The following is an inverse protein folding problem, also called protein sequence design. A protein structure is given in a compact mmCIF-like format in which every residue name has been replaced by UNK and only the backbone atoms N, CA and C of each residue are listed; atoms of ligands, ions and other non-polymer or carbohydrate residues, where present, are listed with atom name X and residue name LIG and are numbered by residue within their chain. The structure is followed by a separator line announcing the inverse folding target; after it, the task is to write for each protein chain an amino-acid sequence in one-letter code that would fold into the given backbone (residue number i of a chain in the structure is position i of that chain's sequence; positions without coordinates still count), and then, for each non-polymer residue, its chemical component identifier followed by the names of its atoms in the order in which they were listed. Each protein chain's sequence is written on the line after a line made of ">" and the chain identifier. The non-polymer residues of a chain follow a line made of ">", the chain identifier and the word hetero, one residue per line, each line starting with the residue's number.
data_IF_190320511410
#
_entry.id   IF_190320511410
#
_cell.length_a   1.000
_cell.length_b   1.000
_cell.length_c   1.000
_cell.angle_alpha   90.00
_cell.angle_beta   90.00
_cell.angle_gamma   90.00
#
_symmetry.space_group_name_H-M   'P 1'
#
loop_
_entity.id
_entity.type
_entity.pdbx_description
1 polymer ?
#
# COMPACT_ATOMS: atom_id res chain seq x y z
N UNK A 1 19.87 -37.66 -53.48
CA UNK A 1 19.59 -36.64 -53.06
C UNK A 1 18.40 -36.44 -52.07
N UNK A 2 18.20 -37.41 -50.69
CA UNK A 2 17.07 -37.02 -49.77
C UNK A 2 16.69 -35.78 -49.59
N UNK A 3 15.44 -35.01 -48.90
CA UNK A 3 15.32 -34.08 -48.61
C UNK A 3 15.04 -34.48 -47.20
N UNK A 4 15.71 -33.72 -45.81
CA UNK A 4 15.46 -33.98 -44.61
C UNK A 4 14.38 -32.97 -44.50
N UNK A 5 13.19 -33.52 -43.97
CA UNK A 5 12.03 -32.81 -43.12
C UNK A 5 12.43 -32.65 -41.72
N UNK A 6 12.60 -31.37 -41.46
CA UNK A 6 12.76 -30.99 -40.29
C UNK A 6 11.47 -30.63 -39.50
N UNK A 7 11.21 -31.77 -38.23
CA UNK A 7 9.96 -31.40 -37.53
C UNK A 7 10.24 -30.00 -36.34
N UNK A 8 9.46 -29.29 -36.63
CA UNK A 8 9.29 -28.32 -36.07
C UNK A 8 9.04 -28.57 -34.83
N UNK A 9 8.90 -28.82 -33.24
CA UNK A 9 8.06 -29.25 -32.49
C UNK A 9 7.61 -27.49 -31.48
N UNK A 10 6.67 -27.13 -31.73
CA UNK A 10 6.67 -26.40 -30.65
C UNK A 10 6.34 -26.30 -29.73
N UNK A 11 7.22 -26.10 -28.36
CA UNK A 11 6.71 -26.28 -27.38
C UNK A 11 5.55 -24.91 -26.51
N UNK A 12 4.18 -25.63 -26.67
CA UNK A 12 2.99 -25.10 -25.69
C UNK A 12 3.39 -24.46 -23.99
N UNK A 13 3.57 -23.88 -24.10
CA UNK A 13 4.26 -23.18 -22.82
C UNK A 13 2.52 -23.30 -22.10
N UNK A 14 2.35 -24.73 -21.46
CA UNK A 14 1.15 -24.62 -20.59
C UNK A 14 1.76 -23.37 -19.24
N UNK A 15 1.01 -22.61 -19.24
CA UNK A 15 0.70 -21.38 -17.87
C UNK A 15 -0.22 -21.94 -16.89
N UNK A 16 0.70 -22.59 -15.92
CA UNK A 16 -0.23 -23.42 -14.60
C UNK A 16 -0.74 -22.46 -13.86
N UNK A 17 -2.06 -21.86 -14.51
CA UNK A 17 -2.45 -21.16 -13.42
C UNK A 17 -2.86 -21.84 -12.21
N UNK A 18 -2.00 -21.99 -11.16
CA UNK A 18 -2.63 -21.85 -9.46
C UNK A 18 -3.61 -22.28 -9.36
N UNK A 19 -4.56 -23.00 -8.68
CA UNK A 19 -5.70 -23.65 -8.35
C UNK A 19 -6.58 -22.37 -7.39
N UNK A 20 -7.48 -21.86 -7.18
CA UNK A 20 -8.02 -20.66 -6.48
C UNK A 20 -7.81 -20.59 -4.84
N UNK A 21 -8.07 -22.00 -4.72
CA UNK A 21 -7.76 -22.43 -3.29
C UNK A 21 -6.14 -21.95 -3.09
N UNK A 22 -5.24 -22.88 -3.54
CA UNK A 22 -3.75 -22.15 -3.64
C UNK A 22 -3.52 -21.44 -3.61
N UNK A 23 -3.91 -20.11 -4.50
CA UNK A 23 -3.90 -18.99 -4.40
C UNK A 23 -4.20 -17.85 -2.92
N UNK A 24 -5.39 -18.29 -2.94
CA UNK A 24 -6.22 -17.72 -1.63
C UNK A 24 -5.42 -18.53 -0.17
N UNK A 25 -4.97 -19.36 -0.17
CA UNK A 25 -3.95 -20.05 1.17
C UNK A 25 -2.85 -18.87 1.41
N UNK A 26 -1.80 -18.64 -0.16
CA UNK A 26 -0.67 -17.96 -0.15
C UNK A 26 -0.90 -16.22 0.25
N UNK A 27 -1.99 -15.69 -0.54
CA UNK A 27 -2.39 -14.38 0.17
C UNK A 27 -2.70 -14.35 1.29
N UNK A 28 -3.67 -15.46 2.68
CA UNK A 28 -3.62 -15.40 3.90
C UNK A 28 -2.72 -15.78 4.66
N UNK A 29 -1.72 -16.71 4.30
CA UNK A 29 0.01 -17.05 5.10
C UNK A 29 0.60 -15.31 4.53
N UNK A 30 0.35 -14.48 3.75
CA UNK A 30 1.10 -13.28 3.11
C UNK A 30 0.74 -12.48 4.75
N UNK A 31 -0.55 -12.08 4.75
CA UNK A 31 -1.20 -11.50 5.52
C UNK A 31 -1.05 -11.99 7.09
N UNK A 32 -1.29 -13.08 7.38
CA UNK A 32 -0.53 -13.61 8.81
C UNK A 32 1.05 -13.30 8.86
N UNK A 33 1.89 -13.69 8.54
CA UNK A 33 3.11 -12.92 7.95
C UNK A 33 3.51 -11.89 8.67
N UNK A 34 2.66 -10.93 7.75
CA UNK A 34 3.16 -9.46 7.81
C UNK A 34 2.18 -8.59 8.84
N UNK A 35 0.65 -9.41 9.83
CA UNK A 35 0.70 -9.10 10.97
C UNK A 35 0.40 -9.93 12.23
N UNK A 36 1.42 -10.63 12.35
CA UNK A 36 1.75 -11.23 13.70
C UNK A 36 0.75 -10.45 15.08
N UNK A 37 -0.16 -11.44 15.89
CA UNK A 37 -0.55 -11.30 16.72
C UNK A 37 -1.93 -11.00 16.40
N UNK A 38 -2.16 -10.64 15.21
CA UNK A 38 -3.38 -9.70 14.31
C UNK A 38 -4.57 -10.97 13.68
N UNK A 39 -3.05 -11.86 12.84
CA UNK A 39 -3.94 -13.04 12.21
C UNK A 39 -3.48 -14.15 12.80
N UNK A 40 -5.05 -14.75 13.49
CA UNK A 40 -4.22 -16.43 14.37
C UNK A 40 -4.19 -17.25 13.34
N UNK A 41 -5.13 -17.68 12.09
CA UNK A 41 -5.04 -18.89 11.26
C UNK A 41 -5.54 -18.33 9.73
N UNK A 42 -5.01 -19.18 8.66
CA UNK A 42 -5.88 -19.38 7.79
C UNK A 42 -6.71 -20.28 7.27
N UNK A 43 -8.47 -20.61 7.36
CA UNK A 43 -8.92 -21.77 7.19
C UNK A 43 -9.69 -22.07 5.39
N UNK A 44 -9.22 -22.48 5.17
CA UNK A 44 -9.42 -22.37 3.64
C UNK A 44 -9.29 -21.39 3.06
N UNK A 45 -10.74 -20.82 2.23
CA UNK A 45 -10.45 -19.98 2.05
C UNK A 45 -11.49 -18.08 3.35
N UNK A 46 -10.84 -18.81 4.30
CA UNK A 46 -10.91 -17.83 5.18
C UNK A 46 -9.90 -17.11 5.94
N UNK A 47 -9.91 -15.96 6.23
CA UNK A 47 -8.86 -15.39 7.29
C UNK A 47 -9.42 -15.13 8.41
N UNK A 48 -9.24 -16.08 9.78
CA UNK A 48 -9.09 -15.44 11.24
C UNK A 48 -8.31 -14.83 11.38
N UNK A 49 -9.23 -13.34 12.28
CA UNK A 49 -8.06 -12.68 13.19
C UNK A 49 -8.36 -13.24 14.66
N UNK A 50 -6.99 -12.66 14.78
CA UNK A 50 -6.82 -13.18 16.86
C UNK A 50 -8.45 -12.34 17.78
N UNK A 51 -9.59 -11.52 17.31
CA UNK A 51 -10.58 -11.05 17.53
C UNK A 51 -11.77 -12.05 17.31
N UNK A 52 -11.38 -12.85 16.82
CA UNK A 52 -12.71 -13.98 15.96
C UNK A 52 -12.77 -13.62 14.68
N UNK A 53 -12.92 -12.42 14.51
CA UNK A 53 -13.52 -12.13 13.15
C UNK A 53 -12.98 -12.95 12.08
N UNK A 54 -13.71 -13.25 11.33
CA UNK A 54 -14.02 -14.15 9.97
C UNK A 54 -13.92 -13.36 8.45
N UNK A 55 -12.99 -12.99 7.76
CA UNK A 55 -12.67 -12.60 6.58
C UNK A 55 -12.80 -13.29 5.26
N UNK A 56 -13.72 -13.22 4.05
CA UNK A 56 -13.24 -14.15 3.17
C UNK A 56 -11.96 -13.17 1.81
N UNK A 57 -11.02 -14.60 1.88
CA UNK A 57 -9.92 -13.97 0.79
C UNK A 57 -10.24 -13.61 -0.05
N UNK A 58 -11.42 -14.12 -1.12
CA UNK A 58 -11.54 -14.25 -2.17
C UNK A 58 -12.99 -14.81 -2.17
N UNK A 59 -13.64 -13.92 -2.77
CA UNK A 59 -14.87 -14.08 -3.09
C UNK A 59 -15.32 -14.52 -4.37
N UNK A 60 -14.29 -14.67 -4.98
CA UNK A 60 -15.04 -15.39 -6.72
C UNK A 60 -15.28 -14.26 -7.68
N UNK A 61 -15.61 -13.27 -7.33
CA UNK A 61 -15.45 -12.58 -8.29
C UNK A 61 -14.86 -11.70 -9.30
N UNK A 62 -15.00 -11.75 -10.74
CA UNK A 62 -14.19 -10.69 -11.32
C UNK A 62 -14.27 -9.18 -11.51
N UNK A 63 -13.91 -8.84 -10.93
CA UNK A 63 -14.36 -7.54 -10.44
C UNK A 63 -13.31 -6.42 -10.88
N UNK A 64 -14.05 -4.96 -11.76
CA UNK A 64 -13.55 -4.05 -12.64
C UNK A 64 -12.44 -3.44 -11.71
N UNK A 65 -11.91 -2.39 -11.88
CA UNK A 65 -11.12 -1.43 -10.91
C UNK A 65 -12.11 -0.74 -10.18
N UNK A 66 -13.14 0.36 -10.29
CA UNK A 66 -13.59 0.90 -9.24
C UNK A 66 -14.70 -0.21 -8.51
N UNK A 67 -14.83 -1.23 -8.55
CA UNK A 67 -15.75 -2.50 -7.93
C UNK A 67 -14.61 -2.81 -6.87
N UNK A 68 -13.14 -3.18 -7.30
CA UNK A 68 -11.93 -3.34 -6.77
C UNK A 68 -11.82 -2.55 -5.27
N UNK A 69 -11.85 -1.02 -5.96
CA UNK A 69 -11.58 -0.18 -5.26
C UNK A 69 -12.79 0.09 -3.85
N UNK A 70 -14.06 0.22 -3.95
CA UNK A 70 -15.36 0.13 -3.27
C UNK A 70 -15.47 -1.14 -2.71
N UNK A 71 -15.35 -2.29 -2.85
CA UNK A 71 -15.55 -3.65 -2.20
C UNK A 71 -14.47 -4.33 -1.98
N UNK A 72 -13.52 -4.23 -1.97
CA UNK A 72 -12.24 -5.12 -1.88
C UNK A 72 -12.23 -6.65 -0.96
N UNK A 73 -12.13 -8.04 -1.52
CA UNK A 73 -11.69 -8.97 -0.54
C UNK A 73 -10.50 -8.59 -0.48
N UNK A 74 -9.48 -9.67 0.20
CA UNK A 74 -8.68 -9.81 0.60
C UNK A 74 -7.55 -9.97 -0.08
N UNK A 75 -8.09 -10.92 -1.26
CA UNK A 75 -7.55 -11.03 -2.33
C UNK A 75 -7.04 -10.19 -3.43
N UNK A 76 -8.27 -8.93 -3.52
CA UNK A 76 -7.72 -8.10 -4.19
C UNK A 76 -6.97 -6.82 -3.60
N UNK A 77 -6.52 -6.80 -2.85
CA UNK A 77 -5.41 -5.96 -2.19
C UNK A 77 -4.15 -6.41 -2.75
N UNK A 78 -3.65 -7.87 -3.25
CA UNK A 78 -2.90 -8.16 -4.11
C UNK A 78 -2.85 -8.08 -5.31
N UNK A 79 -3.99 -7.54 -6.23
CA UNK A 79 -4.30 -7.04 -7.11
C UNK A 79 -3.60 -7.11 -8.47
N UNK A 80 -2.63 -5.57 -7.99
CA UNK A 80 -1.38 -5.05 -8.57
C UNK A 80 -0.10 -5.49 -7.82
N UNK A 81 0.99 -5.96 -9.00
CA UNK A 81 2.37 -6.06 -8.27
C UNK A 81 2.72 -4.88 -8.43
N UNK A 82 3.38 -5.03 -6.61
CA UNK A 82 4.23 -3.07 -6.41
C UNK A 82 5.39 -3.22 -6.86
N UNK A 83 6.09 -2.19 -8.18
CA UNK A 83 7.07 -1.92 -8.64
C UNK A 83 7.90 -1.31 -7.22
N UNK A 84 8.97 -2.30 -6.79
CA UNK A 84 9.72 -1.87 -5.93
C UNK A 84 11.13 -0.88 -6.59
N UNK A 85 12.06 -0.02 -5.76
CA UNK A 85 12.82 0.62 -5.89
C UNK A 85 12.71 1.90 -6.45
N UNK A 86 13.76 2.87 -6.67
CA UNK A 86 13.62 4.13 -6.94
C UNK A 86 12.94 4.74 -8.35
N UNK A 87 13.61 3.75 -9.29
CA UNK A 87 12.95 3.60 -10.68
C UNK A 87 11.24 3.78 -10.87
N UNK A 88 10.70 4.80 -11.04
CA UNK A 88 9.30 5.11 -10.87
C UNK A 88 9.16 5.46 -12.55
N UNK A 89 8.09 4.38 -13.40
CA UNK A 89 7.71 4.27 -14.63
C UNK A 89 6.26 4.84 -14.39
N UNK A 90 5.18 5.71 -15.30
CA UNK A 90 4.35 5.87 -14.75
C UNK A 90 3.51 4.62 -15.10
N UNK A 91 2.42 4.39 -14.28
CA UNK A 91 1.48 3.17 -14.37
C UNK A 91 0.68 2.93 -15.45
N UNK A 92 0.35 1.55 -15.97
CA UNK A 92 -0.94 1.78 -16.84
C UNK A 92 -1.94 2.18 -16.28
N UNK A 93 -3.19 2.66 -16.96
CA UNK A 93 -4.60 3.05 -16.87
C UNK A 93 -4.92 1.95 -15.56
N UNK A 94 -5.17 2.52 -14.54
CA UNK A 94 -6.44 1.67 -13.41
C UNK A 94 -5.42 0.78 -13.04
N UNK A 95 -4.03 0.78 -12.93
CA UNK A 95 -3.04 0.06 -11.99
C UNK A 95 -2.46 1.02 -10.80
N UNK A 96 -3.09 0.43 -9.70
CA UNK A 96 -2.91 1.36 -8.24
C UNK A 96 -2.60 0.01 -7.40
N UNK A 97 -0.98 -0.09 -7.73
CA UNK A 97 -0.57 -0.89 -6.39
C UNK A 97 -0.49 -1.01 -4.79
N UNK A 98 -1.23 -1.80 -4.19
CA UNK A 98 -0.82 -1.50 -2.71
C UNK A 98 -2.73 -0.43 -2.19
N UNK A 99 -3.21 0.13 -3.63
CA UNK A 99 -4.40 1.09 -3.07
C UNK A 99 -6.02 0.70 -3.08
N UNK A 100 -6.05 -0.55 -3.01
CA UNK A 100 -7.31 -1.56 -2.74
C UNK A 100 -6.93 -2.35 -1.08
N UNK A 101 -7.55 -1.88 -0.26
CA UNK A 101 -8.36 -1.71 1.03
C UNK A 101 -9.21 -2.35 1.52
N UNK A 102 -9.25 -3.92 2.00
CA UNK A 102 -10.26 -4.22 2.59
C UNK A 102 -10.39 -3.62 4.28
N UNK A 103 -11.50 -2.76 4.59
CA UNK A 103 -11.63 -1.82 5.33
C UNK A 103 -12.04 -2.97 6.49
N UNK A 104 -12.88 -3.55 6.62
CA UNK A 104 -12.99 -4.46 7.83
C UNK A 104 -11.69 -5.62 8.62
N UNK A 105 -10.61 -5.43 7.13
CA UNK A 105 -9.29 -6.16 7.63
C UNK A 105 -8.64 -5.13 9.01
N UNK A 106 -8.65 -3.81 8.04
CA UNK A 106 -7.79 -2.62 8.56
C UNK A 106 -8.16 -2.44 9.78
N UNK A 107 -9.57 -2.19 10.03
CA UNK A 107 -10.42 -1.93 11.18
C UNK A 107 -9.63 -3.06 12.20
N UNK A 108 -9.72 -4.24 11.98
CA UNK A 108 -9.58 -5.06 13.12
C UNK A 108 -8.11 -4.77 13.26
N UNK A 109 -7.41 -4.47 12.32
CA UNK A 109 -5.53 -4.20 12.80
C UNK A 109 -5.30 -3.18 13.38
N UNK A 110 -6.13 -1.98 13.13
CA UNK A 110 -5.65 -0.86 13.57
C UNK A 110 -6.88 -0.08 14.12
N UNK A 111 -7.99 -0.75 14.45
CA UNK A 111 -9.35 0.19 14.88
C UNK A 111 -10.09 0.44 14.10
N UNK A 112 -11.44 1.12 14.28
CA UNK A 112 -12.17 1.68 13.04
C UNK A 112 -12.33 3.38 13.98
N UNK A 113 -11.43 4.03 13.34
CA UNK A 113 -11.46 5.56 13.37
C UNK A 113 -12.63 5.92 13.53
N UNK A 114 -13.63 5.86 13.03
CA UNK A 114 -15.49 6.55 13.12
C UNK A 114 -15.40 6.39 14.39
N UNK A 115 -15.60 5.19 15.33
CA UNK A 115 -15.33 4.38 16.49
C UNK A 115 -14.65 5.42 17.92
N UNK A 116 -13.43 5.70 17.46
CA UNK A 116 -12.23 6.91 18.17
C UNK A 116 -11.38 5.83 18.18
N UNK A 117 -11.56 4.31 18.41
CA UNK A 117 -10.62 3.46 18.20
C UNK A 117 -9.29 3.30 18.12
N UNK A 118 -8.82 3.96 16.80
CA UNK A 118 -7.62 4.63 16.54
C UNK A 118 -6.97 5.35 17.24
N UNK A 119 -7.34 6.42 17.57
CA UNK A 119 -6.61 7.32 18.81
C UNK A 119 -6.09 6.50 19.96
N UNK A 120 -6.90 5.53 20.63
CA UNK A 120 -5.99 5.06 21.70
C UNK A 120 -4.96 4.35 21.44
N UNK A 121 -3.90 4.21 20.16
CA UNK A 121 -3.03 3.51 19.75
C UNK A 121 -2.55 4.73 19.08
N UNK A 122 -2.21 5.73 18.51
CA UNK A 122 -1.49 7.06 18.30
C UNK A 122 -0.57 7.24 19.63
N UNK A 123 1.05 7.00 19.09
CA UNK A 123 2.37 7.43 19.36
C UNK A 123 2.92 8.43 19.04
N UNK A 124 3.68 9.53 19.30
CA UNK A 124 4.65 10.47 19.22
C UNK A 124 5.39 9.61 18.26
N UNK A 125 5.55 9.91 17.01
CA UNK A 125 7.12 9.64 16.31
C UNK A 125 7.71 10.62 15.98
N UNK A 126 8.92 11.01 16.08
CA UNK A 126 10.01 12.22 15.72
C UNK A 126 10.09 11.85 14.17
N UNK A 127 9.50 13.15 13.90
CA UNK A 127 9.92 12.78 12.04
C UNK A 127 10.83 14.20 11.76
N UNK A 128 11.93 12.98 11.32
CA UNK A 128 13.15 13.97 10.51
C UNK A 128 13.91 14.85 11.91
N UNK A 129 13.77 15.07 12.78
CA UNK A 129 13.90 15.84 13.83
C UNK A 129 15.28 16.89 13.40
N UNK A 130 16.47 16.33 13.22
CA UNK A 130 17.14 17.23 12.64
C UNK A 130 17.02 18.27 11.55
N UNK A 131 15.90 17.82 11.09
CA UNK A 131 15.66 18.60 10.12
C UNK A 131 14.88 19.70 10.33
N UNK A 132 13.87 19.78 11.81
CA UNK A 132 12.96 20.21 12.34
C UNK A 132 11.73 19.89 11.35
N UNK A 133 11.49 18.86 11.08
CA UNK A 133 10.14 18.06 10.83
C UNK A 133 9.34 18.25 12.28
N UNK A 134 9.86 17.63 13.61
CA UNK A 134 9.17 18.09 14.72
C UNK A 134 8.53 16.81 15.25
N UNK A 135 7.08 16.51 15.05
CA UNK A 135 6.63 15.00 15.90
C UNK A 135 5.57 14.76 14.76
N UNK A 136 5.45 13.79 14.98
CA UNK A 136 3.87 13.24 14.33
C UNK A 136 3.56 11.98 14.62
N UNK A 137 2.13 11.80 14.80
CA UNK A 137 0.97 10.73 15.26
C UNK A 137 0.96 9.82 14.39
N UNK A 138 1.18 8.24 14.69
CA UNK A 138 1.19 7.68 14.18
C UNK A 138 0.62 6.25 15.01
N UNK A 139 -0.03 5.04 14.30
CA UNK A 139 -0.22 4.47 15.01
C UNK A 139 0.37 3.06 15.52
N UNK A 140 0.72 2.70 16.78
CA UNK A 140 1.24 1.93 17.76
C UNK A 140 1.16 0.25 17.26
N UNK A 141 0.47 -0.23 16.59
CA UNK A 141 -0.17 -1.22 16.30
C UNK A 141 0.57 -1.80 14.71
N UNK A 142 0.92 -3.39 14.91
CA UNK A 142 1.46 -3.93 13.86
C UNK A 142 2.44 -3.29 13.28
N UNK A 143 3.44 -2.69 14.23
CA UNK A 143 4.79 -2.19 13.97
C UNK A 143 4.67 -0.69 13.06
N UNK A 144 4.08 0.00 13.01
CA UNK A 144 3.78 1.44 12.09
C UNK A 144 4.48 2.18 12.76
N UNK A 145 4.30 2.42 14.25
CA UNK A 145 5.20 3.55 14.32
C UNK A 145 6.71 3.40 14.50
N UNK A 146 7.16 2.18 14.34
CA UNK A 146 8.47 1.77 14.89
C UNK A 146 8.84 1.90 13.73
N UNK A 147 8.31 1.30 11.99
CA UNK A 147 8.72 1.85 10.99
C UNK A 147 8.88 2.56 10.40
N UNK A 148 7.75 3.52 10.33
CA UNK A 148 8.38 5.50 10.51
C UNK A 148 9.05 5.83 11.26
N UNK A 149 9.40 5.65 12.50
CA UNK A 149 10.82 5.74 12.85
C UNK A 149 11.84 5.69 12.65
N UNK A 150 12.06 4.44 12.20
CA UNK A 150 13.14 3.36 11.22
C UNK A 150 13.44 4.21 10.21
N UNK A 151 12.53 5.13 9.22
CA UNK A 151 12.34 5.76 8.21
C UNK A 151 12.92 6.79 8.13
N UNK A 152 12.38 7.51 9.52
CA UNK A 152 12.52 9.16 10.02
C UNK A 152 14.07 8.80 10.15
N UNK A 153 14.67 7.85 10.84
CA UNK A 153 16.06 7.95 11.38
C UNK A 153 16.90 7.91 10.03
N UNK A 154 16.88 6.68 9.09
CA UNK A 154 17.28 6.57 7.72
C UNK A 154 17.48 7.60 7.03
N UNK A 155 16.36 8.46 6.51
CA UNK A 155 16.14 9.58 5.79
C UNK A 155 17.47 10.75 6.54
N UNK A 156 17.42 11.05 7.84
CA UNK A 156 17.95 12.23 8.30
C UNK A 156 19.81 11.80 7.92
N UNK A 157 19.76 10.71 7.78
CA UNK A 157 21.29 9.86 7.40
C UNK A 157 21.49 10.06 5.78
N UNK A 158 20.44 10.71 5.06
CA UNK A 158 20.73 10.26 3.49
C UNK A 158 21.42 12.04 2.99
N UNK A 159 21.11 12.23 2.11
CA UNK A 159 21.32 13.29 1.22
C UNK A 159 20.81 14.58 1.78
N UNK A 160 21.67 15.71 2.43
CA UNK A 160 20.39 16.81 2.69
C UNK A 160 19.45 17.62 1.97
N UNK A 161 19.79 17.53 0.76
CA UNK A 161 19.05 18.02 -0.54
C UNK A 161 17.67 17.54 -0.25
N UNK A 162 17.03 16.17 0.22
CA UNK A 162 16.18 15.40 0.62
C UNK A 162 15.11 16.50 1.88
N UNK A 163 15.93 17.35 2.47
CA UNK A 163 15.01 17.89 3.15
C UNK A 163 13.84 18.13 2.65
N UNK A 164 13.91 19.31 1.94
CA UNK A 164 13.20 19.66 1.24
C UNK A 164 11.63 19.32 0.98
N UNK A 165 11.73 18.35 0.54
CA UNK A 165 10.89 16.60 0.26
C UNK A 165 10.39 16.38 1.24
N UNK A 166 11.01 16.36 2.22
CA UNK A 166 9.85 16.13 3.40
C UNK A 166 9.42 17.01 4.84
N UNK A 167 9.94 18.15 4.41
CA UNK A 167 9.97 18.91 5.69
C UNK A 167 9.03 20.33 5.32
N UNK A 168 8.36 20.86 5.57
CA UNK A 168 7.35 20.37 6.49
C UNK A 168 6.17 18.90 6.12
N UNK A 169 5.80 17.98 6.63
CA UNK A 169 4.79 16.82 6.37
C UNK A 169 3.76 17.74 6.44
N UNK A 170 3.22 17.07 5.66
CA UNK A 170 1.51 17.63 5.22
C UNK A 170 0.43 16.92 6.06
N UNK A 171 1.09 16.06 7.18
CA UNK A 171 0.41 15.13 7.94
C UNK A 171 0.26 13.57 7.86
N UNK A 172 -0.57 12.71 9.52
CA UNK A 172 -0.16 11.53 9.45
C UNK A 172 -1.65 11.47 9.32
N UNK A 173 -2.10 11.25 11.20
CA UNK A 173 -4.07 10.66 11.55
C UNK A 173 -4.61 11.87 11.19
N UNK A 174 -5.95 11.09 10.28
CA UNK A 174 -6.79 12.55 10.30
C UNK A 174 -7.96 11.07 9.77
N UNK A 175 -8.94 11.18 10.54
CA UNK A 175 -10.24 10.08 10.36
C UNK A 175 -11.22 10.67 9.54
N UNK A 176 -10.38 10.46 8.23
CA UNK A 176 -11.54 10.72 7.49
C UNK A 176 -11.88 10.14 6.18
N UNK A 177 -13.49 9.92 5.48
CA UNK A 177 -13.60 9.20 4.25
C UNK A 177 -12.80 9.89 3.27
N UNK A 178 -12.49 9.52 2.09
CA UNK A 178 -11.85 9.54 0.68
C UNK A 178 -13.16 10.07 -0.03
N UNK A 179 -12.84 11.60 -0.40
CA UNK A 179 -14.16 12.17 -1.16
C UNK A 179 -14.63 11.47 -2.54
N UNK A 180 -16.16 11.59 -2.01
CA UNK A 180 -16.41 10.80 -3.13
C UNK A 180 -17.19 9.40 -2.78
N UNK A 181 -16.67 9.34 -1.57
CA UNK A 181 -16.85 7.60 -1.60
C UNK A 181 -16.76 7.16 0.09
N UNK A 182 -17.30 5.84 0.28
CA UNK A 182 -17.89 5.45 1.84
C UNK A 182 -16.17 4.74 2.90
N UNK A 183 -14.86 4.79 1.73
CA UNK A 183 -13.93 4.29 2.23
C UNK A 183 -13.02 4.83 3.16
N UNK A 184 -12.72 4.45 4.00
CA UNK A 184 -11.42 5.49 4.86
C UNK A 184 -10.78 5.31 4.43
N UNK A 185 -9.71 6.19 4.85
CA UNK A 185 -8.33 6.73 4.07
C UNK A 185 -7.45 5.70 4.93
N UNK A 186 -6.34 5.59 4.52
CA UNK A 186 -5.12 5.13 5.23
C UNK A 186 -4.77 5.86 6.44
N UNK A 187 -4.57 7.49 6.06
CA UNK A 187 -4.72 8.35 7.27
C UNK A 187 -5.33 8.01 8.67
N UNK A 188 -6.85 7.52 8.23
CA UNK A 188 -7.55 7.17 9.46
C UNK A 188 -7.18 5.96 10.21
N UNK A 189 -6.50 4.83 10.15
CA UNK A 189 -6.09 4.15 10.44
C UNK A 189 -4.65 4.61 11.30
N UNK A 190 -4.50 5.56 10.87
CA UNK A 190 -2.93 6.27 11.30
C UNK A 190 -1.74 5.03 11.09
N UNK A 191 -1.43 5.21 9.52
CA UNK A 191 -0.81 4.40 8.67
C UNK A 191 -0.03 5.14 7.22
N UNK A 192 -0.42 6.26 7.64
CA UNK A 192 0.09 7.15 6.19
C UNK A 192 0.58 8.50 6.89
N UNK A 193 1.64 8.31 5.51
CA UNK A 193 2.09 10.20 5.84
C UNK A 193 2.59 10.62 5.12
N UNK A 194 1.74 12.12 4.32
CA UNK A 194 1.61 12.70 3.66
C UNK A 194 3.38 14.03 3.76
N UNK A 195 4.16 13.99 2.80
CA UNK A 195 5.27 14.53 2.64
C UNK A 195 5.35 16.18 2.47
N UNK A 196 6.02 16.59 2.14
CA UNK A 196 5.95 18.35 1.54
C UNK A 196 5.15 18.38 0.43
N UNK A 197 3.92 19.10 0.57
CA UNK A 197 2.93 18.85 -0.53
C UNK A 197 3.67 20.23 -1.60
N UNK A 198 3.68 21.02 -1.16
CA UNK A 198 4.42 22.18 -2.48
C UNK A 198 5.91 21.60 -3.09
N UNK A 199 6.19 20.20 -2.95
CA UNK A 199 6.98 19.41 -3.48
C UNK A 199 6.67 18.56 -4.47
N UNK A 200 5.30 18.13 -4.20
CA UNK A 200 4.64 16.89 -4.49
C UNK A 200 3.22 17.03 -5.43
N UNK A 201 2.67 16.13 -6.67
CA UNK A 201 2.07 16.05 -7.50
C UNK A 201 1.19 15.43 -6.97
N UNK A 202 -0.42 15.67 -7.22
CA UNK A 202 -1.28 14.77 -7.36
C UNK A 202 -2.14 14.65 -8.44
N UNK A 203 -2.78 13.92 -8.66
CA UNK A 203 -3.58 13.49 -10.04
C UNK A 203 -4.50 14.16 -10.36
N UNK A 204 -5.44 14.35 -8.99
CA UNK A 204 -6.52 15.10 -9.02
C UNK A 204 -6.96 16.45 -9.34
N UNK A 205 -5.08 17.51 -8.87
CA UNK A 205 -5.14 18.66 -9.00
C UNK A 205 -5.23 19.05 -10.77
N UNK A 206 -4.80 17.83 -11.57
CA UNK A 206 -4.44 18.21 -13.04
C UNK A 206 -5.91 17.54 -14.19
N UNK A 207 -6.37 16.67 -13.65
CA UNK A 207 -7.38 15.89 -13.96
C UNK A 207 -8.33 15.55 -12.80
N UNK A 208 -9.23 16.07 -12.60
CA UNK A 208 -10.65 15.52 -11.58
C UNK A 208 -11.44 14.89 -12.12
N UNK A 209 -11.89 14.60 -13.48
CA UNK A 209 -12.24 13.53 -13.75
C UNK A 209 -11.46 12.66 -14.00
N UNK A 210 -10.48 12.33 -13.68
CA UNK A 210 -9.68 11.13 -14.03
C UNK A 210 -9.48 10.58 -15.70
N UNK A 211 -9.79 11.17 -16.44
CA UNK A 211 -10.18 10.45 -17.84
C UNK A 211 -8.60 10.60 -18.89
N UNK A 212 -7.48 11.42 -18.04
CA UNK A 212 -6.23 11.72 -18.84
C UNK A 212 -5.17 12.06 -18.03
N UNK A 213 -4.69 11.33 -17.03
CA UNK A 213 -4.11 11.51 -15.53
C UNK A 213 -2.66 11.22 -16.55
N UNK A 214 -2.28 12.60 -16.58
CA UNK A 214 -0.90 12.82 -17.24
C UNK A 214 0.32 12.64 -15.82
N UNK A 215 0.79 11.96 -15.48
CA UNK A 215 1.52 11.56 -14.83
C UNK A 215 2.84 12.38 -14.36
N UNK A 216 3.32 13.20 -13.26
CA UNK A 216 3.91 13.72 -12.57
C UNK A 216 4.62 13.28 -11.53
N UNK A 217 5.74 13.52 -11.35
CA UNK A 217 6.46 13.23 -10.14
C UNK A 217 7.49 14.32 -9.76
N UNK A 218 8.04 14.88 -8.72
CA UNK A 218 9.27 15.28 -8.27
C UNK A 218 9.75 14.83 -7.35
N UNK A 219 9.18 14.06 -6.75
CA UNK A 219 10.19 13.43 -5.01
C UNK A 219 11.16 12.11 -6.17
N UNK A 220 12.48 12.29 -5.58
CA UNK A 220 13.21 11.41 -5.79
C UNK A 220 13.02 9.80 -5.20
N UNK A 221 13.08 8.78 -6.00
CA UNK A 221 12.94 7.58 -6.03
C UNK A 221 13.41 7.04 -5.08
N UNK A 222 14.78 7.68 -4.71
CA UNK A 222 15.42 6.93 -3.43
C UNK A 222 15.10 7.18 -1.90
N UNK A 223 13.95 8.37 -1.91
CA UNK A 223 13.49 8.31 -0.76
C UNK A 223 12.50 7.33 -0.40
N UNK A 224 11.71 7.32 -1.63
CA UNK A 224 10.72 5.97 -1.46
C UNK A 224 11.55 4.58 -1.14
N UNK A 225 12.62 4.08 -1.97
CA UNK A 225 13.43 3.12 -1.40
C UNK A 225 13.42 3.19 0.14
N UNK A 226 13.85 3.95 0.71
CA UNK A 226 13.85 3.97 2.56
C UNK A 226 12.61 3.78 2.88
N UNK A 227 11.55 4.12 2.31
CA UNK A 227 10.10 4.03 3.09
C UNK A 227 9.45 2.26 2.58
N UNK A 228 10.10 1.59 1.47
CA UNK A 228 10.00 0.47 1.11
C UNK A 228 10.41 -0.65 1.40
N UNK A 229 11.70 -0.19 2.49
CA UNK A 229 12.56 -1.10 3.20
C UNK A 229 11.67 -1.25 4.42
N UNK A 230 11.26 -0.45 4.85
CA UNK A 230 9.99 -0.59 6.38
C UNK A 230 8.72 -0.53 6.26
N UNK A 231 9.02 -1.40 5.16
CA UNK A 231 7.71 -2.03 4.82
C UNK A 231 6.22 -0.64 4.29
N UNK A 232 6.44 0.67 3.34
CA UNK A 232 5.63 1.65 3.43
C UNK A 232 5.41 1.58 1.47
N UNK A 233 4.74 1.38 0.81
CA UNK A 233 4.49 2.00 -0.68
C UNK A 233 4.08 3.25 -0.32
N UNK A 234 4.77 3.83 -1.51
CA UNK A 234 4.39 4.74 -2.08
C UNK A 234 2.90 5.07 -3.64
N UNK A 235 2.83 6.66 -3.18
CA UNK A 235 1.48 6.48 -4.39
C UNK A 235 1.65 6.99 -5.50
N UNK A 236 3.41 7.59 -5.86
CA UNK A 236 3.68 7.57 -7.07
C UNK A 236 3.80 6.67 -8.06
N UNK A 237 3.35 5.77 -7.11
CA UNK A 237 3.47 4.18 -8.00
C UNK A 237 2.25 4.00 -8.55
N UNK A 238 1.13 4.65 -8.20
CA UNK A 238 -0.44 4.91 -8.73
C UNK A 238 -0.25 5.38 -9.88
N UNK A 239 -1.57 5.05 -11.13
CA UNK A 239 -1.66 5.46 -12.10
C UNK A 239 -2.79 7.17 -11.86
N UNK A 240 -3.55 6.73 -10.66
CA UNK A 240 -4.11 8.06 -9.65
C UNK A 240 -3.24 8.39 -8.70
N UNK A 241 -1.81 9.30 -9.37
CA UNK A 241 -0.64 8.89 -8.46
C UNK A 241 -0.92 10.20 -7.18
N UNK A 242 -0.26 10.10 -6.21
CA UNK A 242 -0.29 10.88 -5.22
C UNK A 242 1.26 11.00 -4.45
N UNK A 243 1.77 11.60 -5.47
CA UNK A 243 3.59 11.75 -4.52
C UNK A 243 3.91 11.94 -3.67
N UNK A 244 3.15 12.68 -2.30
CA UNK A 244 3.32 13.05 -0.86
C UNK A 244 3.18 11.86 -0.33
N UNK A 245 2.19 11.05 -0.86
CA UNK A 245 1.56 9.75 0.19
C UNK A 245 2.51 8.46 0.37
N UNK A 246 2.87 8.09 1.39
CA UNK A 246 3.23 7.04 1.77
C UNK A 246 2.02 6.42 2.96
N UNK A 247 2.25 5.09 2.75
CA UNK A 247 1.74 4.03 4.03
C UNK A 247 1.89 3.05 3.95
N UNK A 248 1.92 2.65 5.30
CA UNK A 248 2.45 0.84 5.88
C UNK A 248 1.49 -0.09 5.57
N UNK A 249 2.01 -0.79 4.38
CA UNK A 249 1.51 -2.09 4.09
C UNK A 249 2.34 -3.03 3.64
N UNK A 250 2.88 -4.01 5.00
CA UNK A 250 4.68 -4.07 5.10
C UNK A 250 4.16 -5.92 4.32
N UNK A 251 2.42 -6.03 4.07
CA UNK A 251 2.06 -6.98 3.18
C UNK A 251 2.44 -7.12 1.87
N UNK A 252 2.41 -6.53 1.17
CA UNK A 252 2.46 -5.32 -0.16
C UNK A 252 4.24 -6.15 -0.53
N UNK A 253 4.55 -5.45 0.61
CA UNK A 253 6.11 -5.62 0.39
C UNK A 253 6.91 -6.91 0.38
N UNK A 254 6.50 -7.95 0.69
CA UNK A 254 7.14 -9.44 1.40
C UNK A 254 7.28 -10.19 -0.36
#
# INVERSE_FOLDING_TARGET
>A
MPARLALRISAVSLLLVAPCAARAEGVGETLRAAYPGFVDRVDGNTLVMTSGLRLTIDDGRAKTFDQRLADPDLEDMFADPYPRGAKVTPPAKDVDPGRYRNGAFFDAVYGDCRKGEVTKHLVAVPWVPKWGGGTVRFSSRAGAAEALAAVSKELEAGPPAWKKFLVPSAGTYNCRVIAGTNRVSAHGWGIAIDVATDKSDYWYWSDPTGRKVAYKNRIPGEIAEVFERHGFVWGAKWYHYDTMHFEYRPEILR
#
